data_IF_020074041090
#
_entry.id   IF_020074041090
#
_cell.length_a   1.000
_cell.length_b   1.000
_cell.length_c   1.000
_cell.angle_alpha   90.00
_cell.angle_beta   90.00
_cell.angle_gamma   90.00
#
_symmetry.space_group_name_H-M   'P 1'
#
loop_
_entity.id
_entity.type
_entity.pdbx_description
1 polymer ?
#
# COMPACT_ATOMS: atom_id res chain seq x y z
N UNK A 1 11.48 -15.43 -1.07
CA UNK A 1 10.86 -14.43 -2.01
C UNK A 1 9.75 -13.83 -1.56
N UNK A 2 9.58 -12.98 -0.70
CA UNK A 2 8.49 -11.84 -0.42
C UNK A 2 8.77 -10.45 -0.62
N UNK A 3 8.76 -10.70 -2.29
CA UNK A 3 9.19 -9.01 -3.24
C UNK A 3 7.43 -8.69 -3.66
N UNK A 4 6.75 -9.84 -3.96
CA UNK A 4 5.32 -9.49 -4.34
C UNK A 4 4.31 -8.76 -3.70
N UNK A 5 4.72 -8.52 -2.19
CA UNK A 5 3.47 -8.09 -1.98
C UNK A 5 3.88 -7.27 -0.91
N UNK A 6 5.24 -7.03 -0.90
CA UNK A 6 5.70 -5.40 -0.86
C UNK A 6 6.03 -4.54 -2.16
N UNK A 7 5.62 -5.07 -3.03
CA UNK A 7 5.25 -4.47 -4.71
C UNK A 7 3.48 -4.18 -4.32
N UNK A 8 2.46 -4.88 -4.35
CA UNK A 8 1.43 -4.27 -3.60
C UNK A 8 1.14 -2.78 -2.88
N UNK A 9 1.94 -3.23 -1.61
CA UNK A 9 1.92 -1.67 -1.12
C UNK A 9 2.58 -0.65 -1.51
N UNK A 10 3.52 -0.57 -2.07
CA UNK A 10 3.63 0.48 -3.04
C UNK A 10 2.86 0.57 -4.15
N UNK A 11 2.25 -0.34 -5.08
CA UNK A 11 1.76 0.33 -5.74
C UNK A 11 0.08 1.44 -5.66
N UNK A 12 -0.32 0.73 -3.83
CA UNK A 12 -1.32 0.92 -3.63
C UNK A 12 -0.48 2.55 -3.02
N UNK A 13 0.12 2.65 -2.68
CA UNK A 13 1.17 4.24 -2.29
C UNK A 13 0.95 5.02 -3.66
N UNK A 14 1.65 4.54 -4.58
CA UNK A 14 1.65 5.39 -5.12
C UNK A 14 0.67 5.80 -6.05
N UNK A 15 -0.39 5.00 -6.07
CA UNK A 15 -1.89 5.58 -6.43
C UNK A 15 -2.30 6.50 -5.40
N UNK A 16 -2.31 6.01 -4.43
CA UNK A 16 -2.38 7.76 -3.24
C UNK A 16 -1.98 8.87 -3.55
N UNK A 17 -0.59 9.20 -3.73
CA UNK A 17 0.04 9.75 -4.21
C UNK A 17 -0.16 10.49 -5.12
N UNK A 18 -0.76 9.97 -6.25
CA UNK A 18 -1.01 10.94 -7.77
C UNK A 18 -2.36 11.05 -7.48
N UNK A 19 -3.45 10.41 -6.67
CA UNK A 19 -4.59 11.21 -6.23
C UNK A 19 -4.56 12.58 -5.39
N UNK A 20 -3.76 12.40 -4.86
CA UNK A 20 -3.16 13.39 -3.84
C UNK A 20 -2.83 14.87 -4.33
N UNK A 21 -2.09 14.63 -5.58
CA UNK A 21 -1.61 15.34 -5.98
C UNK A 21 -2.61 16.20 -7.66
N UNK A 22 -3.43 14.87 -7.61
CA UNK A 22 -4.75 15.38 -8.53
C UNK A 22 -5.89 16.64 -7.58
N UNK A 23 -5.76 16.07 -6.39
CA UNK A 23 -6.63 16.98 -5.63
C UNK A 23 -5.66 18.73 -5.38
N UNK A 24 -4.76 19.04 -5.37
CA UNK A 24 -4.06 19.79 -5.09
C UNK A 24 -4.35 20.66 -6.24
N UNK A 25 -4.40 20.27 -7.63
CA UNK A 25 -4.57 21.01 -8.85
C UNK A 25 -6.32 21.06 -9.10
N UNK A 26 -7.16 20.22 -8.36
CA UNK A 26 -8.57 20.18 -8.44
C UNK A 26 -9.03 21.87 -8.39
N UNK A 27 -10.15 22.05 -8.99
CA UNK A 27 -10.97 23.32 -8.32
C UNK A 27 -12.13 22.77 -7.93
N UNK A 28 -12.69 21.65 -8.55
CA UNK A 28 -13.90 21.45 -7.94
C UNK A 28 -13.58 20.76 -6.39
N UNK A 29 -14.34 21.49 -5.67
CA UNK A 29 -14.38 20.73 -4.32
C UNK A 29 -15.29 19.73 -4.07
N UNK A 30 -15.94 19.41 -4.68
CA UNK A 30 -16.84 18.28 -4.76
C UNK A 30 -15.85 16.59 -5.17
N UNK A 31 -15.26 17.19 -6.42
CA UNK A 31 -14.20 16.19 -6.86
C UNK A 31 -12.86 16.01 -6.04
N UNK A 32 -12.18 17.15 -5.67
CA UNK A 32 -11.24 16.73 -4.82
C UNK A 32 -11.44 15.98 -3.40
N UNK A 33 -12.43 16.36 -2.33
CA UNK A 33 -13.21 15.13 -1.68
C UNK A 33 -12.98 14.37 -1.91
N UNK A 34 -13.71 13.69 -3.34
CA UNK A 34 -13.79 12.04 -3.57
C UNK A 34 -12.29 11.85 -3.93
N UNK A 35 -11.81 12.18 -4.06
CA UNK A 35 -10.49 11.62 -4.85
C UNK A 35 -9.46 11.50 -3.62
N UNK A 36 -9.65 12.67 -2.69
CA UNK A 36 -9.09 12.96 -1.06
C UNK A 36 -9.48 11.32 -0.45
N UNK A 37 -10.67 10.93 -0.73
CA UNK A 37 -11.63 10.03 0.17
C UNK A 37 -10.87 8.61 -0.32
N UNK A 38 -10.38 8.63 -1.70
CA UNK A 38 -10.25 7.30 -2.26
C UNK A 38 -8.50 7.35 -2.07
N UNK A 39 -7.83 8.64 -1.82
CA UNK A 39 -6.11 8.39 -1.70
C UNK A 39 -6.33 7.58 -0.04
N UNK A 40 -7.04 7.94 0.61
CA UNK A 40 -7.29 7.76 2.12
C UNK A 40 -7.51 6.16 1.99
N UNK A 41 -8.60 5.99 1.38
CA UNK A 41 -8.80 4.28 0.71
C UNK A 41 -7.51 3.24 0.38
N UNK A 42 -6.45 3.78 -0.77
CA UNK A 42 -5.52 3.49 -1.09
C UNK A 42 -4.51 3.21 0.13
N UNK A 43 -4.15 4.03 0.81
CA UNK A 43 -3.01 4.47 2.12
C UNK A 43 -4.03 3.48 2.81
N UNK A 44 -5.19 3.07 3.25
CA UNK A 44 -5.15 2.30 3.97
C UNK A 44 -5.09 0.85 3.46
N UNK A 45 -5.42 0.60 2.60
CA UNK A 45 -5.05 -0.63 1.74
C UNK A 45 -3.54 -1.01 1.79
N UNK A 46 -2.57 -0.24 1.42
CA UNK A 46 -1.07 -0.38 1.47
C UNK A 46 -0.88 -0.72 2.74
N UNK A 47 -0.88 -0.33 3.84
CA UNK A 47 -0.83 -0.58 5.23
C UNK A 47 -1.50 -1.80 5.60
N UNK A 48 -2.71 -2.27 5.09
CA UNK A 48 -3.13 -3.71 5.18
C UNK A 48 -2.34 -4.73 4.69
N UNK A 49 -1.78 -4.29 3.31
CA UNK A 49 -0.82 -5.49 2.61
C UNK A 49 0.50 -5.00 3.59
N UNK A 50 1.21 -4.22 3.82
CA UNK A 50 2.31 -4.24 4.82
C UNK A 50 2.28 -4.74 5.72
N UNK A 51 1.27 -5.02 6.29
CA UNK A 51 0.88 -5.44 7.89
C UNK A 51 0.75 -7.33 7.95
N UNK A 52 0.00 -7.20 6.56
CA UNK A 52 0.20 -8.93 6.58
C UNK A 52 1.34 -9.45 6.04
N UNK A 53 2.22 -8.41 5.19
CA UNK A 53 3.49 -9.11 4.91
C UNK A 53 4.69 -9.18 5.99
N UNK A 54 4.34 -8.43 7.22
CA UNK A 54 4.92 -8.76 8.53
C UNK A 54 4.89 -9.71 9.09
N UNK A 55 3.48 -9.66 9.08
CA UNK A 55 3.01 -10.98 9.98
C UNK A 55 3.22 -12.22 9.24
N UNK A 56 3.63 -12.54 7.94
CA UNK A 56 3.63 -13.69 7.08
C UNK A 56 5.58 -13.45 7.22
N UNK A 57 6.31 -12.72 7.32
CA UNK A 57 7.70 -12.78 7.66
C UNK A 57 7.83 -13.35 8.69
N UNK A 58 7.21 -12.39 10.23
CA UNK A 58 7.50 -12.97 11.44
C UNK A 58 6.83 -14.81 11.25
N UNK A 59 5.83 -15.12 10.80
CA UNK A 59 5.28 -16.02 10.78
C UNK A 59 6.10 -17.68 10.42
N UNK A 60 7.70 -17.23 9.19
CA UNK A 60 7.83 -18.07 8.91
C UNK A 60 8.59 -18.51 9.97
N UNK A 61 8.49 -19.81 10.12
CA UNK A 61 9.92 -20.36 11.27
C UNK A 61 11.14 -20.39 10.52
N UNK A 62 12.44 -20.69 11.26
CA UNK A 62 13.38 -20.85 11.25
C UNK A 62 13.67 -22.39 10.45
N UNK A 63 13.12 -22.16 9.21
CA UNK A 63 13.42 -23.10 8.39
C UNK A 63 14.00 -23.02 7.30
N UNK A 64 15.63 -21.89 7.73
CA UNK A 64 16.66 -22.00 7.15
C UNK A 64 17.80 -22.81 8.09
N UNK A 65 17.57 -24.03 8.53
CA UNK A 65 18.41 -25.18 8.58
C UNK A 65 18.40 -26.16 7.21
N UNK A 66 19.31 -26.16 6.93
CA UNK A 66 19.88 -27.35 6.38
C UNK A 66 19.39 -27.53 5.00
N UNK A 67 19.95 -26.89 3.63
CA UNK A 67 20.23 -27.81 2.82
C UNK A 67 21.94 -27.77 1.75
N UNK A 68 22.57 -27.97 2.03
CA UNK A 68 23.90 -28.09 1.45
C UNK A 68 23.93 -28.93 0.09
#
# INVERSE_FOLDING_TARGET
MSRETSQRSREYLTIAQSLLRAVQTMTDRAIASQLKALADDYERRAEKASRADAAKAIARPAANGEHE
#
